data_IF_240834456618
#
_entry.id   IF_240834456618
#
_cell.length_a   1.000
_cell.length_b   1.000
_cell.length_c   1.000
_cell.angle_alpha   90.00
_cell.angle_beta   90.00
_cell.angle_gamma   90.00
#
_symmetry.space_group_name_H-M   'P 1'
#
loop_
_entity.id
_entity.type
_entity.pdbx_description
1 polymer ?
#
# COMPACT_ATOMS: atom_id res chain seq x y z
N UNK A 1 -7.09 30.84 11.40
CA UNK A 1 -8.20 29.81 11.36
C UNK A 1 -7.98 28.56 10.95
N UNK A 2 -8.05 27.70 11.88
CA UNK A 2 -7.43 26.72 11.77
C UNK A 2 -8.48 25.60 12.16
N UNK A 3 -9.55 25.80 12.71
CA UNK A 3 -10.66 24.55 13.01
C UNK A 3 -11.45 24.35 12.19
N UNK A 4 -11.82 25.04 10.92
CA UNK A 4 -12.89 24.06 9.97
C UNK A 4 -12.16 22.66 9.08
N UNK A 5 -10.92 22.81 9.41
CA UNK A 5 -9.82 22.03 7.99
C UNK A 5 -10.08 20.95 9.46
N UNK A 6 -10.39 20.90 10.65
CA UNK A 6 -9.89 19.70 11.46
C UNK A 6 -11.20 19.20 11.49
N UNK A 7 -12.08 19.27 12.30
CA UNK A 7 -13.51 18.86 12.19
C UNK A 7 -13.68 17.99 11.29
N UNK A 8 -13.40 18.60 9.61
CA UNK A 8 -14.05 18.21 8.41
C UNK A 8 -13.56 16.62 8.33
N UNK A 9 -12.63 16.36 8.58
CA UNK A 9 -11.29 15.20 8.94
C UNK A 9 -12.40 14.06 10.09
N UNK A 10 -12.86 14.69 10.69
CA UNK A 10 -13.20 13.77 11.83
C UNK A 10 -15.19 13.52 10.98
N UNK A 11 -15.49 14.68 10.47
CA UNK A 11 -16.83 14.12 9.89
C UNK A 11 -16.70 13.32 9.27
N UNK A 12 -15.85 12.97 8.05
CA UNK A 12 -15.64 12.63 6.92
C UNK A 12 -14.59 11.53 7.07
N UNK A 13 -13.93 11.25 7.82
CA UNK A 13 -13.04 9.73 8.38
C UNK A 13 -13.75 9.26 9.50
N UNK A 14 -15.03 9.07 9.21
CA UNK A 14 -16.43 8.28 10.33
C UNK A 14 -16.54 7.03 11.01
N UNK A 15 -15.02 6.30 10.37
CA UNK A 15 -14.58 5.13 10.65
C UNK A 15 -13.21 5.03 9.70
N UNK A 16 -12.19 4.07 10.77
CA UNK A 16 -11.01 4.37 9.98
C UNK A 16 -10.81 3.10 8.82
N UNK A 17 -10.41 3.22 7.78
CA UNK A 17 -10.49 2.55 6.72
C UNK A 17 -10.61 0.83 6.58
N UNK A 18 -8.77 0.69 7.23
CA UNK A 18 -8.31 -0.57 6.97
C UNK A 18 -7.94 -1.02 8.53
N UNK A 19 -9.20 -1.62 9.04
CA UNK A 19 -9.36 -2.19 10.52
C UNK A 19 -9.77 -3.58 10.94
N UNK A 20 -9.56 -3.97 9.77
CA UNK A 20 -9.51 -5.90 9.73
C UNK A 20 -8.15 -6.52 8.94
N UNK A 21 -8.03 -7.75 9.55
CA UNK A 21 -6.82 -8.31 9.34
C UNK A 21 -7.31 -8.79 7.25
N UNK A 22 -7.07 -8.85 6.51
CA UNK A 22 -7.11 -9.34 4.92
C UNK A 22 -5.71 -9.82 4.83
N UNK A 23 -5.86 -11.44 4.11
CA UNK A 23 -5.16 -12.13 3.98
C UNK A 23 -4.57 -12.76 2.77
N UNK A 24 -5.59 -11.67 1.81
CA UNK A 24 -5.05 -11.24 0.40
C UNK A 24 -3.36 -10.94 0.21
N UNK A 25 -2.84 -11.78 -0.56
CA UNK A 25 -1.59 -11.29 -1.17
C UNK A 25 -1.33 -9.60 -2.14
N UNK A 26 -0.37 -8.87 -0.67
CA UNK A 26 -0.64 -7.77 -1.34
C UNK A 26 0.43 -7.21 -1.58
N UNK A 27 1.09 -5.93 -2.67
CA UNK A 27 2.08 -5.32 -2.58
C UNK A 27 1.77 -4.21 -2.33
N UNK A 28 2.50 -3.64 -1.53
CA UNK A 28 2.58 -1.72 -1.33
C UNK A 28 4.04 -1.08 -1.99
N UNK A 29 3.83 -0.75 -3.01
CA UNK A 29 4.95 0.32 -3.76
C UNK A 29 4.93 1.53 -3.43
N UNK A 30 6.24 1.14 -2.63
CA UNK A 30 6.78 3.18 -1.98
C UNK A 30 7.32 3.92 -2.73
N UNK A 31 7.15 4.63 -3.15
CA UNK A 31 7.97 5.71 -4.02
C UNK A 31 9.29 6.43 -3.11
N UNK A 32 10.56 6.78 -3.36
CA UNK A 32 11.64 6.85 -2.55
C UNK A 32 11.02 8.50 -2.51
N UNK A 33 10.70 9.34 -2.99
CA UNK A 33 10.35 10.52 -2.63
C UNK A 33 8.29 10.83 -2.53
N UNK A 34 7.89 9.44 -2.44
CA UNK A 34 6.42 9.42 -2.18
C UNK A 34 5.94 10.21 -0.96
N UNK A 35 4.37 10.66 -0.53
CA UNK A 35 3.97 10.88 0.50
C UNK A 35 3.43 9.60 0.90
N UNK A 36 3.30 9.61 2.11
CA UNK A 36 2.87 8.26 3.14
C UNK A 36 3.41 6.92 2.84
N UNK A 37 5.20 7.55 3.48
CA UNK A 37 6.17 6.25 3.35
C UNK A 37 6.75 6.10 4.73
N UNK A 38 6.67 7.14 5.51
CA UNK A 38 7.08 6.72 6.89
C UNK A 38 6.84 5.39 7.35
N UNK A 39 7.31 4.89 8.71
CA UNK A 39 6.67 3.78 9.23
C UNK A 39 5.26 3.97 10.00
N UNK A 40 5.10 5.26 10.27
CA UNK A 40 3.59 5.20 11.55
C UNK A 40 2.37 5.34 10.28
N UNK A 41 2.84 5.89 8.92
CA UNK A 41 2.21 6.05 7.76
C UNK A 41 1.56 4.42 7.18
N UNK A 42 2.34 3.85 7.22
CA UNK A 42 2.44 2.31 6.86
C UNK A 42 2.34 1.43 7.95
N UNK A 43 1.25 1.76 9.07
CA UNK A 43 1.41 1.21 10.46
C UNK A 43 0.27 0.65 10.11
N UNK A 44 -1.12 1.01 9.63
CA UNK A 44 -2.66 0.13 9.54
C UNK A 44 -1.99 -0.95 8.58
N UNK A 45 -1.46 -1.01 7.22
CA UNK A 45 -1.19 -1.79 6.38
C UNK A 45 -0.63 -2.90 6.85
N UNK A 46 0.96 -2.52 7.73
CA UNK A 46 1.54 -3.63 8.41
C UNK A 46 0.94 -4.23 9.12
N UNK A 47 -0.09 -3.93 9.99
CA UNK A 47 -1.35 -4.52 11.11
C UNK A 47 -2.13 -5.68 10.39
N UNK A 48 -2.90 -5.20 9.28
CA UNK A 48 -4.08 -5.55 8.70
C UNK A 48 -3.84 -6.24 7.23
N UNK A 49 -2.78 -6.24 6.90
CA UNK A 49 -2.21 -6.80 5.87
C UNK A 49 -1.81 -8.14 6.13
N UNK A 50 -1.93 -9.27 6.39
CA UNK A 50 -1.25 -10.16 6.78
C UNK A 50 0.15 -11.20 5.80
N UNK A 51 0.04 -10.93 4.36
CA UNK A 51 0.96 -10.88 3.43
C UNK A 51 0.66 -10.00 2.67
N UNK A 52 1.51 -8.99 3.31
CA UNK A 52 2.48 -7.72 2.84
C UNK A 52 3.23 -8.27 2.40
N UNK A 53 3.96 -7.75 0.80
CA UNK A 53 5.07 -7.28 0.58
C UNK A 53 5.38 -5.71 0.12
N UNK A 54 6.48 -5.02 0.76
CA UNK A 54 6.74 -3.45 0.59
C UNK A 54 7.88 -3.63 -0.48
N UNK A 55 7.57 -2.83 -1.71
CA UNK A 55 8.48 -2.71 -2.63
C UNK A 55 8.94 -0.84 -2.63
N UNK A 56 10.07 -0.98 -2.25
CA UNK A 56 10.90 0.77 -2.90
C UNK A 56 10.81 0.48 -4.57
N UNK A 57 10.57 1.91 -4.50
CA UNK A 57 10.81 2.36 -6.22
C UNK A 57 11.35 3.70 -6.39
N UNK A 58 11.84 4.06 -7.60
CA UNK A 58 12.51 5.50 -7.68
C UNK A 58 10.86 5.80 -8.09
N UNK A 59 11.71 7.74 -7.66
CA UNK A 59 10.52 8.89 -8.51
C UNK A 59 9.25 9.49 -7.13
N UNK A 60 8.85 10.25 -7.81
CA UNK A 60 7.81 10.72 -6.59
C UNK A 60 6.65 10.11 -6.05
N UNK A 61 5.63 10.84 -5.88
CA UNK A 61 4.35 9.89 -5.23
C UNK A 61 3.52 9.45 -6.14
N UNK A 62 3.77 9.72 -7.67
CA UNK A 62 3.38 8.99 -9.16
C UNK A 62 4.58 8.13 -9.96
N UNK A 63 4.95 7.11 -9.46
CA UNK A 63 6.16 6.30 -9.89
C UNK A 63 5.75 5.30 -11.25
N UNK A 64 4.60 5.51 -11.16
CA UNK A 64 4.12 4.92 -12.78
C UNK A 64 3.58 6.61 -13.75
N UNK A 65 3.59 7.16 -13.30
CA UNK A 65 4.48 8.40 -14.32
C UNK A 65 5.61 8.79 -14.60
N UNK A 66 6.29 8.74 -13.57
CA UNK A 66 7.75 9.38 -13.91
C UNK A 66 9.06 8.52 -13.63
N UNK A 67 8.62 6.88 -13.16
CA UNK A 67 9.66 6.18 -13.67
C UNK A 67 9.08 4.61 -13.41
N UNK A 68 8.19 4.83 -14.49
CA UNK A 68 7.35 3.85 -15.27
C UNK A 68 7.72 2.12 -15.58
N UNK A 69 9.11 2.18 -16.18
CA UNK A 69 9.61 0.95 -15.95
C UNK A 69 9.57 0.41 -14.52
N UNK A 70 9.90 1.07 -13.71
CA UNK A 70 10.13 0.68 -12.50
C UNK A 70 9.33 -0.30 -11.65
N UNK A 71 8.55 0.87 -11.78
CA UNK A 71 7.45 0.56 -11.36
C UNK A 71 6.18 0.23 -11.46
N UNK A 72 6.08 -0.72 -13.33
CA UNK A 72 5.74 -1.53 -13.70
C UNK A 72 6.93 -3.23 -13.36
N UNK A 73 7.57 -2.76 -13.47
CA UNK A 73 9.00 -3.95 -13.38
C UNK A 73 8.27 -5.00 -11.37
N UNK A 74 8.29 -3.61 -10.96
CA UNK A 74 7.96 -4.27 -9.18
C UNK A 74 6.29 -4.64 -9.02
N UNK A 75 5.34 -4.51 -10.10
CA UNK A 75 4.06 -5.26 -10.46
C UNK A 75 4.40 -6.57 -10.76
N UNK A 76 5.15 -6.58 -11.90
CA UNK A 76 5.36 -8.01 -12.47
C UNK A 76 6.13 -9.10 -11.66
N UNK A 77 7.07 -8.26 -11.40
CA UNK A 77 7.43 -9.74 -10.18
C UNK A 77 6.57 -9.83 -8.93
N UNK A 78 6.00 -9.26 -8.53
CA UNK A 78 4.57 -9.84 -7.33
C UNK A 78 4.06 -10.77 -8.14
N UNK A 79 3.37 -10.07 -9.35
CA UNK A 79 2.27 -11.01 -9.89
C UNK A 79 3.01 -12.60 -10.37
N UNK A 80 4.13 -12.52 -11.22
CA UNK A 80 4.80 -13.71 -10.75
C UNK A 80 5.07 -14.73 -9.83
N UNK A 81 5.50 -13.92 -8.61
CA UNK A 81 5.52 -14.78 -7.19
C UNK A 81 4.46 -15.25 -6.63
N UNK A 82 2.78 -14.66 -7.09
CA UNK A 82 1.64 -15.51 -7.23
C UNK A 82 1.59 -16.51 -7.40
N UNK A 83 1.48 -16.19 -8.82
CA UNK A 83 1.25 -17.07 -9.90
C UNK A 83 2.63 -18.73 -9.64
N UNK A 84 3.59 -18.79 -9.02
CA UNK A 84 4.27 -19.38 -8.74
C UNK A 84 4.02 -20.63 -7.20
N UNK A 85 3.21 -20.15 -6.60
CA UNK A 85 2.91 -20.30 -5.43
C UNK A 85 1.60 -21.68 -5.70
N UNK A 86 1.76 -22.94 -5.10
CA UNK A 86 0.87 -23.32 -5.37
C UNK A 86 -0.71 -22.81 -4.65
N UNK A 87 -2.04 -22.98 -5.34
CA UNK A 87 -2.78 -22.58 -5.07
C UNK A 87 -3.16 -23.27 -3.30
N UNK A 88 -3.11 -22.69 -2.49
CA UNK A 88 -3.49 -22.89 -1.32
C UNK A 88 -5.30 -23.33 -0.92
N UNK A 89 -5.81 -23.68 -1.96
CA UNK A 89 -7.56 -23.94 -2.53
C UNK A 89 -7.36 -25.41 -1.59
N UNK A 90 -6.97 -25.65 -0.43
CA UNK A 90 -7.98 -27.11 0.16
C UNK A 90 -9.37 -26.54 0.46
N UNK A 91 -9.61 -27.60 -0.22
CA UNK A 91 -11.16 -28.16 0.60
C UNK A 91 -12.53 -27.25 -0.13
#
# INVERSE_FOLDING_TARGET
VVQARNEIFEDVMRVAGLTEIIAIPTVLIVPEKGLNRSDWQLKPYKTYLKNLTIRQVPGNHWPFLVEPEEFNRAVELFLEEQQQKPSDFEG
#
